data_IF_621836017721
#
_entry.id   IF_621836017721
#
_cell.length_a   1.000
_cell.length_b   1.000
_cell.length_c   1.000
_cell.angle_alpha   90.00
_cell.angle_beta   90.00
_cell.angle_gamma   90.00
#
_symmetry.space_group_name_H-M   'P 1'
#
loop_
_entity.id
_entity.type
_entity.pdbx_description
1 polymer ?
#
# COMPACT_ATOMS: atom_id res chain seq x y z
N UNK A 1 13.93 -4.70 15.64
CA UNK A 1 13.12 -3.62 14.74
C UNK A 1 11.68 -4.12 14.09
N UNK A 2 10.25 -3.59 14.49
CA UNK A 2 9.27 -4.14 14.20
C UNK A 2 8.96 -3.16 12.72
N UNK A 3 8.75 -3.96 11.74
CA UNK A 3 8.08 -3.32 10.17
C UNK A 3 6.85 -3.30 10.06
N UNK A 4 6.73 -2.46 9.09
CA UNK A 4 4.86 -1.98 8.23
C UNK A 4 5.45 -2.74 6.93
N UNK A 5 4.07 -3.66 6.68
CA UNK A 5 3.49 -3.79 5.79
C UNK A 5 2.77 -2.87 5.27
N UNK A 6 2.23 -2.37 4.12
CA UNK A 6 0.79 -1.39 3.85
C UNK A 6 0.62 -1.75 2.47
N UNK A 7 -0.80 -0.84 1.87
CA UNK A 7 -1.14 -0.99 0.73
C UNK A 7 -1.77 0.62 0.26
N UNK A 8 -1.30 1.02 -0.15
CA UNK A 8 -1.39 2.36 -0.84
C UNK A 8 -2.70 2.46 -2.51
N UNK A 9 -3.87 3.11 -1.78
CA UNK A 9 -4.67 3.17 -3.02
C UNK A 9 -4.33 4.47 -3.82
N UNK A 10 -5.00 4.49 -4.87
CA UNK A 10 -5.49 5.82 -5.48
C UNK A 10 -6.26 5.50 -6.59
N UNK A 11 -6.92 6.65 -7.00
CA UNK A 11 -8.10 6.38 -8.15
C UNK A 11 -6.83 7.14 -9.59
N UNK A 12 -7.32 6.22 -10.36
CA UNK A 12 -6.57 6.54 -11.88
C UNK A 12 -7.52 6.46 -13.33
N UNK A 13 -7.15 6.74 -14.31
CA UNK A 13 -7.74 6.73 -15.20
C UNK A 13 -7.90 5.31 -15.57
N UNK A 14 -9.17 4.76 -15.62
CA UNK A 14 -9.54 3.41 -15.52
C UNK A 14 -9.34 2.52 -14.56
N UNK A 15 -9.50 2.62 -13.38
CA UNK A 15 -10.00 2.43 -12.30
C UNK A 15 -9.21 2.96 -11.03
N UNK A 16 -9.08 1.81 -10.35
CA UNK A 16 -8.32 2.05 -8.77
C UNK A 16 -7.66 1.39 -8.50
N UNK A 17 -6.20 1.93 -8.32
CA UNK A 17 -5.02 1.31 -8.25
C UNK A 17 -4.36 0.69 -7.23
N UNK A 18 -3.66 0.27 -6.70
CA UNK A 18 -3.35 -0.71 -5.32
C UNK A 18 -1.84 -0.66 -5.53
N UNK A 19 -1.05 -0.29 -4.64
CA UNK A 19 0.63 -0.05 -4.38
C UNK A 19 0.92 -0.47 -3.15
N UNK A 20 1.89 -2.06 -3.02
CA UNK A 20 1.91 -3.16 -2.09
C UNK A 20 3.43 -2.69 -1.84
N UNK A 21 3.75 -2.30 -0.27
CA UNK A 21 5.15 -2.39 -0.16
C UNK A 21 5.29 -2.49 1.74
N UNK A 22 6.41 -2.82 2.35
CA UNK A 22 6.86 -2.27 3.27
C UNK A 22 7.72 -1.33 3.78
N UNK A 23 7.89 -0.92 4.91
CA UNK A 23 8.44 -0.22 5.73
C UNK A 23 8.94 -0.10 7.01
N UNK A 24 9.96 0.80 7.89
CA UNK A 24 9.36 0.93 9.01
C UNK A 24 9.20 2.20 9.42
N UNK A 25 8.55 3.12 8.83
CA UNK A 25 8.16 3.92 9.14
C UNK A 25 7.11 4.52 7.94
N UNK A 26 6.00 4.50 8.52
CA UNK A 26 4.41 4.66 7.44
C UNK A 26 4.75 5.99 6.70
N UNK A 27 4.87 7.17 7.84
CA UNK A 27 4.15 8.45 7.41
C UNK A 27 5.35 9.01 6.39
N UNK A 28 6.59 8.87 6.76
CA UNK A 28 7.73 9.24 5.79
C UNK A 28 7.88 8.81 4.38
N UNK A 29 7.10 7.13 4.69
CA UNK A 29 7.05 6.66 3.30
C UNK A 29 5.57 6.89 2.50
N UNK A 30 4.68 7.51 3.09
CA UNK A 30 3.48 7.78 1.95
C UNK A 30 3.90 9.25 1.75
N UNK A 31 4.50 10.11 2.43
CA UNK A 31 5.09 11.48 1.95
C UNK A 31 6.18 11.48 0.90
N UNK A 32 7.13 10.61 0.79
CA UNK A 32 7.98 10.03 -0.32
C UNK A 32 6.92 9.81 -1.69
N UNK A 33 6.37 8.95 -1.41
CA UNK A 33 4.94 8.65 -2.66
C UNK A 33 4.54 10.09 -3.06
N UNK A 34 3.58 10.66 -1.89
CA UNK A 34 3.11 11.90 -2.85
C UNK A 34 3.88 12.89 -2.86
N UNK A 35 5.32 13.34 -2.72
CA UNK A 35 6.03 14.26 -3.19
C UNK A 35 7.00 13.36 -4.08
N UNK A 36 6.69 12.28 -5.19
CA UNK A 36 6.88 11.60 -6.39
C UNK A 36 8.60 10.99 -6.06
N UNK A 37 9.64 10.92 -4.52
CA UNK A 37 10.48 10.60 -4.38
C UNK A 37 10.70 9.13 -3.92
N UNK A 38 9.53 8.92 -3.83
CA UNK A 38 9.01 7.17 -3.71
C UNK A 38 9.27 6.32 -5.20
N UNK A 39 8.58 5.18 -4.97
CA UNK A 39 8.85 4.20 -6.11
C UNK A 39 8.35 4.79 -7.25
N UNK A 40 9.23 4.57 -8.43
CA UNK A 40 9.03 4.77 -10.18
C UNK A 40 7.34 4.98 -10.54
N UNK A 41 6.65 3.67 -10.03
CA UNK A 41 5.68 3.53 -10.25
C UNK A 41 4.41 4.72 -9.15
N UNK A 42 4.92 5.16 -8.72
CA UNK A 42 3.74 6.23 -7.77
C UNK A 42 3.89 7.60 -8.12
N UNK A 43 4.53 8.23 -8.88
CA UNK A 43 5.29 9.07 -9.54
C UNK A 43 3.96 9.82 -9.82
N UNK A 44 3.36 10.96 -9.72
CA UNK A 44 2.50 11.79 -10.22
C UNK A 44 1.17 11.18 -9.70
N UNK A 45 0.95 11.20 -8.75
CA UNK A 45 -0.67 10.78 -8.06
C UNK A 45 -0.71 10.89 -6.63
N UNK A 46 -1.88 11.24 -6.19
CA UNK A 46 -2.09 11.60 -4.49
C UNK A 46 -2.20 9.92 -4.56
N UNK A 47 -1.51 8.94 -3.57
CA UNK A 47 -1.75 7.99 -2.67
C UNK A 47 -2.44 8.08 -1.44
N UNK A 48 -3.45 7.11 -1.00
CA UNK A 48 -3.56 7.50 0.50
C UNK A 48 -3.60 5.57 0.69
N UNK A 49 -3.27 5.77 2.01
CA UNK A 49 -3.05 4.59 2.88
C UNK A 49 -4.21 3.86 3.27
N UNK A 50 -4.44 3.14 2.31
CA UNK A 50 -6.07 2.16 2.89
C UNK A 50 -5.52 1.08 3.28
N UNK A 51 -4.52 0.38 4.38
CA UNK A 51 -4.44 -0.73 4.61
C UNK A 51 -2.81 -0.73 5.36
N UNK A 52 -2.40 -1.28 6.71
CA UNK A 52 -1.34 -1.05 7.39
C UNK A 52 -1.43 -2.59 8.28
N UNK A 53 -0.02 -3.32 8.77
CA UNK A 53 -0.17 -4.00 9.55
C UNK A 53 1.01 -4.22 10.00
N UNK A 54 1.53 -4.17 11.27
CA UNK A 54 2.87 -4.21 12.01
C UNK A 54 3.26 -5.87 11.94
N UNK A 55 4.22 -5.82 12.04
CA UNK A 55 5.18 -7.07 12.11
C UNK A 55 6.28 -6.88 12.61
N UNK A 56 6.68 -8.21 13.54
CA UNK A 56 7.84 -7.99 14.39
C UNK A 56 8.81 -7.92 14.03
N UNK A 57 9.39 -8.16 12.86
CA UNK A 57 10.40 -8.08 11.88
C UNK A 57 10.41 -7.39 10.32
N UNK A 58 11.68 -7.14 9.64
CA UNK A 58 11.31 -6.92 8.40
C UNK A 58 11.18 -8.12 7.48
N UNK A 59 11.69 -9.55 7.90
CA UNK A 59 11.88 -10.52 7.16
C UNK A 59 9.88 -10.99 7.13
N UNK A 60 9.46 -11.01 8.07
CA UNK A 60 8.23 -11.23 8.31
C UNK A 60 7.30 -9.85 7.13
N UNK A 61 7.67 -8.74 7.59
CA UNK A 61 7.27 -7.30 6.02
C UNK A 61 7.27 -7.72 4.95
N UNK A 62 8.24 -8.53 4.53
CA UNK A 62 8.54 -8.89 3.52
C UNK A 62 7.69 -10.27 2.90
N UNK A 63 7.94 -11.12 3.69
CA UNK A 63 6.92 -12.26 3.36
C UNK A 63 5.98 -12.09 3.32
N UNK A 64 5.17 -11.09 3.91
CA UNK A 64 3.54 -10.82 3.81
C UNK A 64 3.30 -9.73 2.61
N UNK A 65 4.44 -8.96 2.17
CA UNK A 65 4.35 -7.99 1.23
C UNK A 65 4.70 -8.92 -0.22
N UNK A 66 5.24 -10.24 -0.16
CA UNK A 66 4.99 -10.74 -1.29
C UNK A 66 3.52 -11.77 -1.26
N UNK A 67 3.24 -12.27 -0.15
CA UNK A 67 1.53 -12.40 -0.36
C UNK A 67 0.88 -11.47 -0.69
N UNK A 68 0.55 -10.50 -0.14
CA UNK A 68 -0.54 -8.95 -0.40
C UNK A 68 -0.11 -9.14 -1.94
N UNK A 69 1.50 -8.79 -2.49
CA UNK A 69 1.23 -8.89 -4.42
C UNK A 69 0.46 -9.80 -4.41
N UNK A 70 0.49 -11.04 -4.41
CA UNK A 70 -0.64 -11.84 -5.09
C UNK A 70 -1.87 -12.40 -4.62
N UNK A 71 -2.43 -11.68 -3.61
CA UNK A 71 -3.89 -11.32 -2.96
C UNK A 71 -3.78 -10.36 -3.73
N UNK A 72 -4.81 -10.60 -5.06
CA UNK A 72 -5.50 -9.86 -5.74
C UNK A 72 -7.28 -9.68 -5.29
N UNK A 73 -8.00 -11.09 -4.90
CA UNK A 73 -8.79 -10.87 -4.24
C UNK A 73 -9.01 -10.07 -2.77
N UNK A 74 -8.03 -9.91 -1.87
CA UNK A 74 -8.27 -9.06 -1.05
C UNK A 74 -7.78 -7.76 -1.24
N UNK A 75 -6.47 -7.33 -1.81
CA UNK A 75 -6.62 -6.20 -2.45
C UNK A 75 -7.66 -5.56 -3.29
N UNK A 76 -8.50 -6.21 -3.60
CA UNK A 76 -9.74 -5.47 -4.31
C UNK A 76 -10.59 -5.24 -3.83
N UNK A 77 -10.76 -5.86 -2.48
CA UNK A 77 -11.83 -5.78 -1.21
C UNK A 77 -11.15 -4.40 -0.37
N UNK A 78 -9.53 -4.24 -0.24
CA UNK A 78 -9.46 -3.09 0.52
C UNK A 78 -9.17 -1.85 -0.54
N UNK A 79 -9.49 -1.92 -1.93
CA UNK A 79 -9.81 -0.87 -2.63
C UNK A 79 -11.24 -0.46 -2.80
N UNK A 80 -12.30 -1.23 -2.60
CA UNK A 80 -13.73 -1.08 -2.99
C UNK A 80 -14.35 -0.48 -1.16
N UNK A 81 -13.94 -1.27 -0.44
CA UNK A 81 -14.06 -0.87 1.14
C UNK A 81 -13.35 0.78 1.90
N UNK A 82 -12.18 1.29 0.71
CA UNK A 82 -11.85 2.49 0.38
C UNK A 82 -12.32 3.48 -1.01
N UNK A 83 -13.26 3.25 -1.31
CA UNK A 83 -14.15 4.05 -2.10
C UNK A 83 -15.57 3.95 -1.51
N UNK A 84 -15.40 3.86 -0.35
CA UNK A 84 -16.97 3.44 0.12
C UNK A 84 -17.80 2.65 -0.41
N UNK A 85 -17.58 1.81 -1.18
CA UNK A 85 -18.13 0.70 -1.84
C UNK A 85 -18.37 -0.58 -0.65
N UNK A 86 -19.16 -0.84 0.23
CA UNK A 86 -19.81 -1.56 1.06
C UNK A 86 -19.58 -2.80 0.41
N UNK A 87 -19.11 -4.39 0.26
CA UNK A 87 -19.83 -5.15 -0.04
C UNK A 87 -20.95 -6.33 0.04
#
# INVERSE_FOLDING_TARGET
MTAFVYVLGCDARGGYRTYVGWTLDLERRLAQHNSGTGAKSTRGRVWCLIYAERLPSRNEAMGREWYLKRDRPMRRRLALSAQGQAF
#
